data_IF_807468153645
#
_entry.id   IF_807468153645
#
_cell.length_a   1.000
_cell.length_b   1.000
_cell.length_c   1.000
_cell.angle_alpha   90.00
_cell.angle_beta   90.00
_cell.angle_gamma   90.00
#
_symmetry.space_group_name_H-M   'P 1'
#
loop_
_entity.id
_entity.type
_entity.pdbx_description
1 polymer ?
#
# COMPACT_ATOMS: atom_id res chain seq x y z
N UNK A 1 4.23 10.47 16.26
CA UNK A 1 4.91 9.48 16.66
C UNK A 1 6.10 9.41 16.35
N UNK A 2 7.04 9.87 17.29
CA UNK A 2 8.23 10.73 16.39
C UNK A 2 9.72 9.31 16.53
N UNK A 3 9.42 8.38 16.91
CA UNK A 3 9.86 7.18 16.76
C UNK A 3 9.63 5.89 15.77
N UNK A 4 10.37 5.23 14.77
CA UNK A 4 10.15 4.65 13.95
C UNK A 4 9.96 3.05 14.21
N UNK A 5 10.36 2.67 15.41
CA UNK A 5 10.44 1.55 15.69
C UNK A 5 8.79 1.01 16.76
N UNK A 6 8.58 2.36 17.43
CA UNK A 6 7.25 2.41 18.23
C UNK A 6 5.85 2.81 16.98
N UNK A 7 6.64 2.94 15.71
CA UNK A 7 5.68 2.69 14.11
C UNK A 7 5.33 1.29 14.00
N UNK A 8 6.11 0.55 13.86
CA UNK A 8 6.58 -0.80 13.56
C UNK A 8 5.61 -1.64 14.51
N UNK A 9 5.88 -1.48 15.81
CA UNK A 9 5.13 -1.88 16.88
C UNK A 9 3.50 -1.88 16.68
N UNK A 10 3.28 -0.89 16.46
CA UNK A 10 1.53 -0.75 16.45
C UNK A 10 1.07 -0.69 15.33
N UNK A 11 1.85 -0.78 13.85
CA UNK A 11 1.20 -1.18 12.88
C UNK A 11 0.86 -2.48 12.68
N UNK A 12 -0.74 -2.65 12.61
CA UNK A 12 -1.04 -4.16 12.64
C UNK A 12 -1.29 -4.40 11.31
N UNK A 13 -0.46 -5.98 11.24
CA UNK A 13 -0.23 -6.27 9.55
C UNK A 13 -1.83 -6.89 8.93
N UNK A 14 -2.29 -7.16 9.75
CA UNK A 14 -4.10 -7.64 9.51
C UNK A 14 -4.62 -6.86 8.84
N UNK A 15 -4.67 -5.49 9.03
CA UNK A 15 -4.90 -4.28 8.58
C UNK A 15 -4.18 -3.61 6.93
N UNK A 16 -3.18 -3.92 6.71
CA UNK A 16 -2.28 -4.56 5.43
C UNK A 16 -2.55 -5.39 4.58
N UNK A 17 -2.20 -6.66 5.63
CA UNK A 17 -2.50 -7.79 4.43
C UNK A 17 -3.89 -8.96 5.15
N UNK A 18 -5.47 -9.24 4.03
CA UNK A 18 -4.68 -8.92 2.11
C UNK A 18 -4.84 -7.32 2.10
N UNK A 19 -4.46 -7.42 0.68
CA UNK A 19 -4.42 -6.51 -0.47
C UNK A 19 -6.09 -5.59 0.19
N UNK A 20 -6.61 -4.08 0.30
CA UNK A 20 -7.81 -3.77 -0.02
C UNK A 20 -8.22 -3.97 -1.09
N UNK A 21 -9.89 -3.76 -1.35
CA UNK A 21 -10.45 -4.38 -2.81
C UNK A 21 -10.54 -3.17 -4.00
N UNK A 22 -10.50 -3.64 -4.91
CA UNK A 22 -10.61 -3.23 -6.60
C UNK A 22 -10.70 -1.80 -6.37
N UNK A 23 -11.64 -2.06 -6.25
CA UNK A 23 -12.73 -0.57 -6.15
C UNK A 23 -12.06 0.59 -5.50
N UNK A 24 -11.63 0.43 -4.29
CA UNK A 24 -11.55 1.48 -3.10
C UNK A 24 -10.24 1.91 -3.65
N UNK A 25 -9.44 0.77 -3.91
CA UNK A 25 -8.22 1.42 -5.20
C UNK A 25 -8.01 2.11 -6.75
N UNK A 26 -9.20 1.92 -7.01
CA UNK A 26 -9.83 2.49 -8.39
C UNK A 26 -9.79 3.89 -8.00
N UNK A 27 -10.33 3.97 -7.00
CA UNK A 27 -11.35 5.31 -6.38
C UNK A 27 -10.07 6.00 -5.87
N UNK A 28 -9.36 5.62 -5.09
CA UNK A 28 -8.08 6.59 -4.59
C UNK A 28 -7.13 6.88 -5.85
N UNK A 29 -7.12 5.98 -6.89
CA UNK A 29 -6.03 6.43 -7.64
C UNK A 29 -6.05 7.03 -8.53
N UNK A 30 -7.71 6.77 -9.25
CA UNK A 30 -8.70 7.73 -10.56
C UNK A 30 -8.78 9.29 -9.69
N UNK A 31 -8.52 9.93 -8.35
CA UNK A 31 -8.79 10.66 -7.78
C UNK A 31 -7.24 11.31 -7.96
N UNK A 32 -6.05 10.91 -8.87
CA UNK A 32 -5.10 11.38 -8.47
C UNK A 32 -4.95 11.36 -9.96
N UNK A 33 -3.84 12.79 -10.63
CA UNK A 33 -3.69 12.46 -11.92
C UNK A 33 -2.76 11.61 -12.26
N UNK A 34 -3.38 10.98 -13.68
CA UNK A 34 -2.51 9.87 -14.41
C UNK A 34 -0.88 9.68 -14.14
N UNK A 35 -1.02 8.31 -13.48
CA UNK A 35 0.68 8.77 -13.13
C UNK A 35 1.61 8.17 -14.19
N UNK A 36 2.30 8.44 -15.01
CA UNK A 36 3.67 8.17 -16.28
C UNK A 36 3.97 6.77 -16.20
N UNK A 37 4.16 6.17 -14.65
CA UNK A 37 5.01 4.60 -15.46
C UNK A 37 4.32 3.13 -14.32
N UNK A 38 4.63 2.52 -15.18
CA UNK A 38 3.63 1.19 -15.67
C UNK A 38 4.17 -0.22 -14.81
N UNK A 39 3.27 -0.93 -14.09
CA UNK A 39 3.56 -2.26 -13.73
C UNK A 39 4.20 -2.81 -12.59
N UNK A 40 5.75 -2.30 -12.01
CA UNK A 40 5.83 -2.46 -11.14
C UNK A 40 5.99 -1.30 -9.82
N UNK A 41 5.68 -0.46 -10.18
CA UNK A 41 5.35 0.61 -9.30
C UNK A 41 4.01 0.86 -8.49
N UNK A 42 2.67 -0.54 -9.39
CA UNK A 42 1.63 -0.62 -8.99
C UNK A 42 1.28 -1.25 -7.46
N UNK A 43 1.95 -2.56 -7.34
CA UNK A 43 2.10 -3.33 -6.54
C UNK A 43 2.24 -2.95 -5.04
N UNK A 44 3.45 -1.90 -5.28
CA UNK A 44 4.15 -1.61 -4.00
C UNK A 44 3.43 0.20 -3.62
N UNK A 45 3.00 0.62 -4.42
CA UNK A 45 2.06 1.83 -4.25
C UNK A 45 0.77 1.32 -3.43
N UNK A 46 -0.31 0.01 -4.06
CA UNK A 46 -0.85 -0.73 -2.94
C UNK A 46 -0.51 -0.52 -1.66
N UNK A 47 0.23 -1.73 -2.22
CA UNK A 47 1.10 -1.64 -0.04
C UNK A 47 1.07 -0.18 0.46
N UNK A 48 1.64 0.56 -0.15
CA UNK A 48 2.02 2.05 0.51
C UNK A 48 0.25 3.00 0.80
N UNK A 49 -0.60 2.82 -0.25
CA UNK A 49 -1.98 2.56 0.07
C UNK A 49 -2.15 2.19 1.64
N UNK A 50 -2.22 0.93 1.84
CA UNK A 50 -3.07 -0.11 2.64
C UNK A 50 -2.11 0.64 3.90
N UNK A 51 -0.53 0.54 3.87
CA UNK A 51 0.10 1.04 5.11
C UNK A 51 -0.50 2.72 5.41
N UNK A 52 -0.48 3.65 4.77
CA UNK A 52 -0.79 4.86 5.06
C UNK A 52 -2.27 5.29 5.76
N UNK A 53 -3.23 3.97 5.28
CA UNK A 53 -4.32 3.44 5.36
C UNK A 53 -4.38 3.10 7.37
N UNK A 54 -3.28 2.38 7.50
CA UNK A 54 -3.25 1.86 8.95
C UNK A 54 -2.84 2.95 9.74
N UNK A 55 -1.68 3.50 9.35
CA UNK A 55 -0.93 4.62 10.26
C UNK A 55 -2.02 5.80 10.38
N UNK A 56 -2.78 5.76 9.49
CA UNK A 56 -3.69 7.17 9.61
C UNK A 56 -4.82 6.79 11.04
N UNK A 57 -4.92 5.57 10.73
CA UNK A 57 -5.93 5.18 11.89
C UNK A 57 -5.31 5.07 13.48
N UNK A 58 -4.29 4.80 13.29
CA UNK A 58 -3.64 4.87 14.48
C UNK A 58 -3.22 6.46 14.84
N UNK A 59 -3.03 7.49 14.39
CA UNK A 59 -3.30 8.69 14.44
C UNK A 59 -1.41 8.74 13.96
N UNK A 60 -1.01 8.26 12.91
CA UNK A 60 0.12 8.71 12.21
C UNK A 60 -0.06 8.91 10.83
N UNK A 61 0.56 9.95 10.89
CA UNK A 61 0.32 11.29 9.54
C UNK A 61 1.54 11.31 8.92
N UNK A 62 2.78 11.69 9.34
CA UNK A 62 4.26 11.67 9.48
C UNK A 62 4.43 10.51 7.48
N UNK A 63 4.81 11.40 6.29
CA UNK A 63 4.61 11.18 4.92
C UNK A 63 6.29 10.28 5.30
N UNK A 64 7.14 10.79 6.08
CA UNK A 64 8.76 10.34 6.15
C UNK A 64 8.38 9.23 6.80
N UNK A 65 7.63 8.96 8.08
CA UNK A 65 7.72 7.50 9.09
C UNK A 65 6.79 6.40 7.64
N UNK A 66 5.90 6.76 7.80
CA UNK A 66 5.10 6.04 6.58
C UNK A 66 5.68 5.38 5.46
N UNK A 67 6.64 6.00 4.77
CA UNK A 67 7.69 5.87 3.78
C UNK A 67 8.45 4.68 3.87
N UNK A 68 9.12 5.16 5.44
CA UNK A 68 10.18 3.80 5.59
C UNK A 68 9.72 2.60 6.53
N UNK A 69 8.33 2.85 7.17
CA UNK A 69 7.28 2.00 7.25
C UNK A 69 7.38 1.09 6.01
N UNK A 70 6.74 1.84 5.16
CA UNK A 70 6.09 0.72 3.81
C UNK A 70 7.32 -0.05 2.94
N UNK A 71 8.50 0.50 3.04
CA UNK A 71 9.88 -0.46 2.91
C UNK A 71 10.21 -0.92 3.37
N UNK A 72 9.82 -1.05 4.56
CA UNK A 72 10.52 -2.03 5.57
C UNK A 72 9.53 -3.21 5.69
N UNK A 73 8.18 -2.91 5.67
CA UNK A 73 7.37 -3.83 5.16
C UNK A 73 7.10 -4.71 3.80
N UNK A 74 7.25 -4.11 2.96
CA UNK A 74 7.57 -4.56 1.45
C UNK A 74 9.06 -5.72 1.67
N UNK A 75 9.92 -5.15 2.53
CA UNK A 75 11.38 -6.05 2.45
C UNK A 75 10.76 -7.24 2.93
N UNK A 76 10.25 -6.72 4.15
CA UNK A 76 9.86 -8.48 5.04
C UNK A 76 8.41 -9.27 4.77
N UNK A 77 7.80 -8.80 3.52
CA UNK A 77 6.11 -9.51 3.27
C UNK A 77 7.09 -10.96 2.21
N UNK A 78 6.31 -11.79 2.75
CA UNK A 78 6.35 -13.22 2.23
C UNK A 78 6.30 -12.96 0.41
N UNK A 79 6.79 -14.05 -0.04
CA UNK A 79 6.40 -14.13 -1.52
C UNK A 79 4.81 -14.06 -1.80
N UNK A 80 3.82 -14.88 -1.10
CA UNK A 80 2.57 -14.85 -1.27
C UNK A 80 1.70 -13.01 -1.11
N UNK A 81 1.67 -12.73 0.12
CA UNK A 81 1.85 -11.48 0.26
C UNK A 81 1.95 -9.98 -0.97
N UNK A 82 3.43 -10.58 -1.34
CA UNK A 82 3.80 -9.85 -2.74
C UNK A 82 2.48 -10.46 -3.63
N UNK A 83 2.53 -11.23 -3.91
CA UNK A 83 1.77 -11.81 -5.03
C UNK A 83 0.32 -11.30 -5.37
N UNK A 84 -0.34 -11.49 -3.66
CA UNK A 84 -1.76 -10.80 -3.83
C UNK A 84 -2.01 -9.50 -4.06
N UNK A 85 -0.59 -8.44 -3.72
CA UNK A 85 -0.96 -7.38 -4.57
C UNK A 85 -0.37 -7.15 -5.89
N UNK A 86 0.50 -7.86 -6.14
CA UNK A 86 0.79 -8.43 -7.71
C UNK A 86 -0.70 -8.55 -8.17
N UNK A 87 -1.24 -9.35 -8.05
CA UNK A 87 -2.35 -9.89 -8.68
C UNK A 87 -3.49 -8.52 -8.21
N UNK A 88 -3.83 -7.78 -7.71
CA UNK A 88 -4.39 -6.72 -7.52
C UNK A 88 -3.92 -5.86 -8.79
N UNK A 89 -2.34 -5.44 -8.84
CA UNK A 89 -1.79 -4.11 -9.31
C UNK A 89 -2.84 -4.78 -11.08
N UNK A 90 -2.45 -6.14 -11.32
CA UNK A 90 -2.88 -6.85 -12.68
C UNK A 90 -4.15 -6.45 -12.82
N UNK A 91 -5.02 -6.84 -11.97
CA UNK A 91 -6.72 -6.52 -12.12
C UNK A 91 -6.75 -5.26 -12.54
N UNK A 92 -6.16 -4.40 -11.86
CA UNK A 92 -6.23 -2.90 -11.98
C UNK A 92 -6.12 -2.44 -13.69
N UNK A 93 -5.04 -2.83 -14.11
CA UNK A 93 -4.73 -2.72 -15.05
C UNK A 93 -5.55 -3.36 -16.23
N UNK A 94 -6.13 -4.11 -16.01
CA UNK A 94 -7.57 -5.13 -17.28
C UNK A 94 -8.90 -3.94 -16.69
N UNK A 95 -9.53 -3.23 -15.58
CA UNK A 95 -10.05 -2.31 -15.71
C UNK A 95 -10.39 -1.20 -16.74
N UNK A 96 -9.25 -0.39 -16.86
CA UNK A 96 -8.56 0.47 -17.64
C UNK A 96 -8.55 0.54 -18.90
N UNK A 97 -8.59 -1.06 -19.31
CA UNK A 97 -8.98 -1.27 -20.91
C UNK A 97 -10.09 -1.82 -21.49
N UNK A 98 -11.12 -1.97 -20.66
CA UNK A 98 -12.55 -2.07 -21.15
C UNK A 98 -13.22 -1.28 -21.32
#
# INVERSE_FOLDING_TARGET
>A
MDNFDTLLTNVNRNYIYPPPEIEEVLNFFNSKKPMRDHTRCHAYKILRYSVAKECKRIGELNAILIGRATNHLWKNSTTQEKEEYFNLAQRKGNTFYQ
#
